data_IF_927518770742
#
_entry.id   IF_927518770742
#
_cell.length_a   1.000
_cell.length_b   1.000
_cell.length_c   1.000
_cell.angle_alpha   90.00
_cell.angle_beta   90.00
_cell.angle_gamma   90.00
#
_symmetry.space_group_name_H-M   'P 1'
#
loop_
_entity.id
_entity.type
_entity.pdbx_description
1 polymer ?
#
# COMPACT_ATOMS: atom_id res chain seq x y z
N UNK A 1 15.29 -12.49 -37.35
CA UNK A 1 14.32 -12.47 -36.51
C UNK A 1 14.41 -11.66 -35.19
N UNK A 2 13.97 -10.44 -35.16
CA UNK A 2 14.51 -10.23 -33.24
C UNK A 2 13.73 -10.91 -32.34
N UNK A 3 14.45 -11.79 -31.76
CA UNK A 3 13.24 -12.48 -30.45
C UNK A 3 13.31 -11.41 -29.45
N UNK A 4 11.95 -11.13 -29.67
CA UNK A 4 11.29 -10.19 -28.18
C UNK A 4 11.24 -10.65 -27.05
N UNK A 5 12.85 -10.27 -26.15
CA UNK A 5 12.50 -10.80 -25.33
C UNK A 5 11.44 -10.66 -23.86
N UNK A 6 10.37 -11.13 -24.14
CA UNK A 6 9.09 -10.52 -23.30
C UNK A 6 10.28 -10.62 -21.88
N UNK A 7 10.32 -9.17 -21.22
CA UNK A 7 11.04 -8.60 -19.81
C UNK A 7 9.84 -9.21 -18.83
N UNK A 8 10.32 -10.18 -18.16
CA UNK A 8 9.03 -10.82 -17.47
C UNK A 8 9.35 -9.46 -16.18
N UNK A 9 7.99 -8.58 -16.04
CA UNK A 9 8.13 -7.01 -15.47
C UNK A 9 7.74 -7.35 -14.05
N UNK A 10 9.05 -8.15 -13.62
CA UNK A 10 9.02 -8.35 -11.77
C UNK A 10 8.78 -6.91 -10.80
N UNK A 11 7.66 -7.36 -10.16
CA UNK A 11 6.95 -6.69 -9.27
C UNK A 11 7.95 -6.42 -8.05
N UNK A 12 8.13 -4.90 -7.87
CA UNK A 12 9.38 -4.87 -6.77
C UNK A 12 8.63 -4.43 -5.31
N UNK A 13 9.52 -4.22 -4.50
CA UNK A 13 8.91 -4.28 -2.70
C UNK A 13 8.52 -2.53 -3.35
N UNK A 14 9.15 -1.72 -3.80
CA UNK A 14 7.98 -0.12 -4.59
C UNK A 14 6.49 -0.08 -4.63
N UNK A 15 6.52 -1.05 -5.84
CA UNK A 15 5.75 -1.19 -6.62
C UNK A 15 4.05 -1.82 -5.39
N UNK A 16 4.60 -2.48 -4.44
CA UNK A 16 3.75 -3.02 -3.52
C UNK A 16 3.34 -2.03 -2.55
N UNK A 17 4.58 -0.85 -1.82
CA UNK A 17 4.01 0.15 -1.25
C UNK A 17 3.42 1.03 -1.47
N UNK A 18 3.94 1.56 -2.84
CA UNK A 18 2.64 2.69 -3.83
C UNK A 18 1.61 2.35 -4.66
N UNK A 19 1.40 0.96 -5.14
CA UNK A 19 0.13 1.01 -5.87
C UNK A 19 -0.73 1.04 -5.17
N UNK A 20 -2.25 1.28 -5.82
CA UNK A 20 -3.33 1.13 -5.00
C UNK A 20 -4.19 0.30 -5.26
N UNK A 21 -4.94 0.12 -4.02
CA UNK A 21 -5.21 -1.17 -3.81
C UNK A 21 -6.16 -1.51 -4.75
N UNK A 22 -7.29 -0.88 -5.36
CA UNK A 22 -7.57 -1.48 -6.75
C UNK A 22 -6.87 -2.05 -7.92
N UNK A 23 -5.61 -2.35 -8.11
CA UNK A 23 -4.42 -2.06 -8.77
C UNK A 23 -3.71 -3.79 -8.15
N UNK A 24 -3.51 -3.67 -6.81
CA UNK A 24 -3.36 -5.34 -6.05
C UNK A 24 -4.42 -6.24 -6.60
N UNK A 25 -5.19 -5.69 -6.41
CA UNK A 25 -7.03 -6.39 -6.41
C UNK A 25 -7.22 -6.48 -7.45
N UNK A 26 -6.85 -6.48 -8.82
CA UNK A 26 -7.11 -6.36 -10.30
C UNK A 26 -5.77 -7.68 -10.34
N UNK A 27 -4.60 -7.65 -9.88
CA UNK A 27 -3.46 -8.73 -9.84
C UNK A 27 -3.38 -9.79 -9.17
N UNK A 28 -4.53 -10.29 -7.88
CA UNK A 28 -4.69 -10.58 -6.74
C UNK A 28 -5.40 -11.69 -6.68
N UNK A 29 -6.42 -11.30 -7.01
CA UNK A 29 -8.10 -12.21 -7.29
C UNK A 29 -8.78 -11.49 -6.00
N UNK A 30 -7.78 -10.81 -4.29
CA UNK A 30 -8.17 -10.23 -3.09
C UNK A 30 -9.22 -8.77 -3.69
N UNK A 31 -10.00 -8.50 -2.79
CA UNK A 31 -10.35 -7.26 -2.61
C UNK A 31 -9.41 -6.59 -2.49
N UNK A 32 -9.96 -5.06 -3.14
CA UNK A 32 -9.58 -3.88 -2.30
C UNK A 32 -9.63 -3.61 -1.23
N UNK A 33 -10.39 -3.86 -0.40
CA UNK A 33 -11.20 -3.49 1.32
C UNK A 33 -9.71 -4.57 1.51
N UNK A 34 -9.86 -6.15 1.27
CA UNK A 34 -8.66 -6.49 1.94
C UNK A 34 -7.78 -5.91 2.11
N UNK A 35 -6.74 -5.14 0.94
CA UNK A 35 -5.52 -4.12 1.25
C UNK A 35 -5.71 -2.87 1.65
N UNK A 36 -6.50 -2.60 1.70
CA UNK A 36 -6.68 -1.16 2.21
C UNK A 36 -6.76 -1.79 4.13
N UNK A 37 -7.51 -2.94 4.60
CA UNK A 37 -7.36 -3.55 5.99
C UNK A 37 -5.99 -4.02 6.63
N UNK A 38 -5.41 -4.48 5.34
CA UNK A 38 -3.82 -4.72 5.91
C UNK A 38 -3.04 -3.69 6.35
N UNK A 39 -3.66 -2.32 5.44
CA UNK A 39 -2.28 -1.37 5.09
C UNK A 39 -3.03 -0.82 6.61
N UNK A 40 -4.38 -0.85 7.14
CA UNK A 40 -4.49 0.11 8.05
C UNK A 40 -4.43 -0.33 9.74
N UNK A 41 -4.12 -1.70 10.00
CA UNK A 41 -3.91 -2.57 11.02
C UNK A 41 -3.93 -3.97 10.75
N UNK A 42 -4.62 -4.78 9.88
CA UNK A 42 -4.92 -5.94 10.09
C UNK A 42 -3.69 -6.74 9.64
N UNK A 43 -3.31 -7.69 10.66
CA UNK A 43 -2.71 -8.57 10.14
C UNK A 43 -2.63 -9.80 8.71
N UNK A 44 -1.69 -9.57 7.94
CA UNK A 44 -2.15 -10.51 6.89
C UNK A 44 -1.99 -12.35 7.40
N UNK A 45 -2.76 -12.78 7.51
CA UNK A 45 -2.90 -14.61 7.68
C UNK A 45 -1.89 -15.20 6.55
N UNK A 46 -0.78 -16.03 7.32
CA UNK A 46 0.24 -16.59 6.54
C UNK A 46 -0.60 -17.54 5.14
N UNK A 47 -2.09 -18.10 5.17
CA UNK A 47 -2.03 -18.31 3.98
C UNK A 47 -2.58 -17.64 2.82
N UNK A 48 -3.20 -16.35 3.17
CA UNK A 48 -3.44 -15.13 2.20
C UNK A 48 -1.87 -14.63 1.74
N UNK A 49 -0.96 -14.38 2.65
CA UNK A 49 0.55 -14.20 2.49
C UNK A 49 0.89 -15.32 1.44
N UNK A 50 0.90 -16.68 1.56
CA UNK A 50 1.18 -17.34 0.49
C UNK A 50 0.60 -17.25 -0.71
N UNK A 51 -0.55 -17.14 -0.47
CA UNK A 51 -1.37 -17.21 -1.74
C UNK A 51 -0.86 -15.58 -2.61
N UNK A 52 -0.56 -14.44 -1.91
CA UNK A 52 -0.48 -12.96 -2.55
C UNK A 52 0.88 -13.18 -2.93
N UNK A 53 1.94 -13.74 -1.94
CA UNK A 53 3.66 -13.82 -3.39
C UNK A 53 3.20 -14.51 -4.55
N UNK A 54 2.69 -16.30 -4.41
CA UNK A 54 2.38 -16.96 -5.51
C UNK A 54 1.84 -15.77 -6.66
N UNK A 55 0.42 -14.92 -6.36
CA UNK A 55 0.04 -14.68 -7.33
C UNK A 55 0.73 -13.33 -8.15
N UNK A 56 1.32 -12.89 -7.16
CA UNK A 56 2.91 -11.37 -7.37
C UNK A 56 4.07 -12.12 -8.06
N UNK A 57 4.00 -13.55 -8.04
CA UNK A 57 5.79 -13.77 -8.27
C UNK A 57 6.49 -12.85 -7.51
N UNK A 58 6.55 -12.76 -6.19
CA UNK A 58 7.46 -12.06 -5.19
C UNK A 58 7.65 -13.29 -4.41
N UNK A 59 8.72 -12.91 -3.81
CA UNK A 59 9.44 -13.50 -2.47
C UNK A 59 8.27 -12.85 -0.95
N UNK A 60 7.97 -13.96 -0.34
CA UNK A 60 7.22 -13.51 0.97
C UNK A 60 7.63 -12.41 2.03
N UNK A 61 9.01 -12.53 1.62
CA UNK A 61 9.75 -11.35 2.95
C UNK A 61 9.74 -9.81 1.75
N UNK A 62 10.36 -9.96 0.64
CA UNK A 62 9.68 -8.13 0.05
C UNK A 62 8.37 -8.03 -0.22
N UNK A 63 7.30 -9.23 -0.23
CA UNK A 63 6.36 -8.42 -0.05
C UNK A 63 5.48 -7.93 1.06
N UNK A 64 6.13 -9.07 2.15
CA UNK A 64 5.71 -8.03 3.50
C UNK A 64 6.60 -7.40 3.21
N UNK A 65 7.64 -6.44 3.42
CA UNK A 65 8.55 -6.04 3.57
C UNK A 65 7.85 -4.52 2.83
N UNK A 66 7.21 -4.75 1.36
CA UNK A 66 6.28 -3.49 0.67
C UNK A 66 5.00 -3.43 2.02
N UNK A 67 4.33 -4.05 2.27
CA UNK A 67 2.82 -3.94 2.76
C UNK A 67 3.15 -3.10 4.47
N UNK A 68 4.40 -3.43 5.05
CA UNK A 68 4.66 -2.54 6.00
C UNK A 68 5.92 -1.58 5.98
N UNK A 69 6.27 -1.13 4.64
CA UNK A 69 6.20 0.48 4.62
C UNK A 69 5.15 0.95 3.91
N UNK A 70 3.96 0.25 3.35
CA UNK A 70 2.75 1.22 3.02
C UNK A 70 1.99 1.72 4.20
N UNK A 71 2.19 0.54 5.21
CA UNK A 71 1.59 0.69 6.51
C UNK A 71 2.07 1.86 6.91
N UNK A 72 3.76 2.26 7.24
CA UNK A 72 3.94 2.89 7.67
C UNK A 72 3.47 4.18 7.25
N UNK A 73 4.14 4.64 5.37
CA UNK A 73 3.20 5.74 4.89
C UNK A 73 2.13 6.03 5.31
N UNK A 74 0.99 4.85 5.23
CA UNK A 74 -0.34 5.26 5.37
C UNK A 74 -0.25 5.93 6.83
N UNK A 75 -0.10 5.60 8.19
CA UNK A 75 0.20 5.98 9.63
C UNK A 75 0.61 7.31 9.41
N UNK A 76 1.76 7.94 8.72
CA UNK A 76 2.10 8.89 8.67
C UNK A 76 1.21 9.91 8.04
N UNK A 77 0.48 9.81 6.94
CA UNK A 77 -0.40 10.12 6.23
C UNK A 77 -1.50 10.92 7.17
N UNK A 78 -1.83 9.81 7.86
CA UNK A 78 -2.75 10.26 8.87
C UNK A 78 -2.39 10.84 9.88
N UNK A 79 -0.94 10.92 10.97
CA UNK A 79 -0.81 11.89 11.87
C UNK A 79 -0.41 12.92 11.27
N UNK A 80 -0.01 13.68 10.21
CA UNK A 80 -0.12 15.19 9.08
C UNK A 80 -1.45 15.67 9.07
N UNK A 81 -2.20 14.44 8.37
CA UNK A 81 -3.72 14.83 8.54
C UNK A 81 -4.11 15.41 9.67
N UNK A 82 -4.44 14.81 10.86
CA UNK A 82 -4.74 15.49 12.03
C UNK A 82 -4.14 16.24 12.26
N UNK A 83 -2.90 16.66 11.82
CA UNK A 83 -1.83 17.89 12.83
C UNK A 83 -2.38 18.72 12.04
N UNK A 84 -2.92 18.66 10.28
CA UNK A 84 -3.87 19.83 9.35
C UNK A 84 -4.83 20.73 10.05
N UNK A 85 -5.46 19.81 10.44
CA UNK A 85 -6.88 19.99 10.77
C UNK A 85 -7.19 20.59 11.88
N UNK A 86 -6.00 20.43 12.98
CA UNK A 86 -5.95 21.05 14.14
C UNK A 86 -5.28 22.35 13.65
N UNK A 87 -4.52 22.80 12.54
CA UNK A 87 -3.78 23.88 12.53
C UNK A 87 -4.68 24.47 11.55
N UNK A 88 -5.39 24.32 10.84
CA UNK A 88 -6.61 24.75 10.47
C UNK A 88 -7.94 25.18 11.55
N UNK A 89 -8.34 24.71 12.51
CA UNK A 89 -9.19 24.81 13.48
C UNK A 89 -8.69 25.65 14.11
N UNK A 90 -7.50 26.03 14.67
CA UNK A 90 -7.04 27.23 15.33
C UNK A 90 -6.91 28.36 14.57
N UNK A 91 -6.96 28.58 13.82
CA UNK A 91 -7.01 29.66 12.98
C UNK A 91 -7.84 30.79 12.69
N UNK A 92 -9.10 30.75 12.96
CA UNK A 92 -10.27 31.17 12.82
C UNK A 92 -10.35 32.23 13.62
N UNK A 93 -9.69 32.30 14.79
CA UNK A 93 -9.39 34.00 15.73
C UNK A 93 -8.31 35.16 14.82
N UNK A 94 -7.23 34.48 14.02
CA UNK A 94 -6.20 35.35 13.10
C UNK A 94 -6.88 36.14 12.00
N UNK A 95 -8.58 35.71 11.15
CA UNK A 95 -8.85 36.05 10.25
C UNK A 95 -10.01 37.47 10.35
N UNK A 96 -10.25 37.40 11.78
CA UNK A 96 -10.99 38.29 12.31
C UNK A 96 -10.76 39.37 13.11
N UNK A 97 -9.38 39.75 13.29
CA UNK A 97 -8.69 41.24 13.69
C UNK A 97 -8.14 41.54 12.62
#
# INVERSE_FOLDING_TARGET
MKTSQEVAVKLTIEDIRYARHIDLAALTGFGASDFAAWTKSRGLSERSLNVLAEQLGMEKTDLLKGLELRRQDAALARKVQERIKQLIATEPEKAAS
#
